data_IF_894004336631
#
_entry.id   IF_894004336631
#
_cell.length_a   1.000
_cell.length_b   1.000
_cell.length_c   1.000
_cell.angle_alpha   90.00
_cell.angle_beta   90.00
_cell.angle_gamma   90.00
#
_symmetry.space_group_name_H-M   'P 1'
#
loop_
_entity.id
_entity.type
_entity.pdbx_description
1 polymer ?
#
# COMPACT_ATOMS: atom_id res chain seq x y z
N UNK A 1 -17.83 -12.71 -9.95
CA UNK A 1 -16.81 -12.70 -9.12
C UNK A 1 -16.33 -11.90 -8.05
N UNK A 2 -16.77 -11.69 -6.08
CA UNK A 2 -16.13 -10.55 -5.97
C UNK A 2 -14.46 -10.60 -5.24
N UNK A 3 -13.72 -10.09 -5.39
CA UNK A 3 -12.18 -9.53 -5.04
C UNK A 3 -11.90 -8.88 -3.57
N UNK A 4 -12.13 -9.88 -2.79
CA UNK A 4 -11.90 -8.72 -1.67
C UNK A 4 -10.26 -8.83 -1.77
N UNK A 5 -9.75 -7.50 -1.46
CA UNK A 5 -8.35 -7.20 -1.35
C UNK A 5 -7.94 -6.31 0.07
N UNK A 6 -7.10 -6.85 0.78
CA UNK A 6 -6.46 -6.51 2.10
C UNK A 6 -5.81 -5.42 1.59
N UNK A 7 -5.63 -4.09 2.02
CA UNK A 7 -4.87 -2.71 1.99
C UNK A 7 -4.76 -2.64 3.51
N UNK A 8 -2.95 -2.31 3.24
CA UNK A 8 -2.47 -1.57 4.95
C UNK A 8 -1.65 -0.74 4.07
N UNK A 9 -1.88 0.40 4.59
CA UNK A 9 -1.08 2.06 3.98
C UNK A 9 0.01 2.21 5.01
N UNK A 10 1.21 3.37 5.02
CA UNK A 10 1.76 3.44 5.83
C UNK A 10 2.37 4.97 5.65
N UNK A 11 2.16 5.97 6.57
CA UNK A 11 2.00 7.14 6.57
C UNK A 11 3.07 8.12 7.32
N UNK A 12 3.57 9.28 6.97
CA UNK A 12 4.21 9.71 7.84
C UNK A 12 4.25 11.41 7.09
N UNK A 13 3.71 12.61 8.14
CA UNK A 13 3.46 13.69 8.19
C UNK A 13 2.04 13.96 7.32
N UNK A 14 1.75 13.03 7.55
CA UNK A 14 -0.11 12.59 6.34
C UNK A 14 0.15 12.10 4.79
N UNK A 15 1.89 12.06 4.67
CA UNK A 15 2.38 11.39 3.25
C UNK A 15 2.18 10.32 3.17
N UNK A 16 1.45 9.64 2.13
CA UNK A 16 1.76 7.65 2.04
C UNK A 16 3.29 7.48 1.66
N UNK A 17 4.47 6.66 2.23
CA UNK A 17 5.43 6.85 1.85
C UNK A 17 5.48 5.04 1.39
N UNK A 18 4.28 4.34 1.90
CA UNK A 18 5.06 2.31 1.55
C UNK A 18 3.05 1.86 2.05
N UNK A 19 2.96 0.97 0.55
CA UNK A 19 1.89 0.06 0.62
C UNK A 19 1.68 -1.48 0.77
N UNK A 20 1.77 -1.83 1.30
CA UNK A 20 1.16 -3.38 1.13
C UNK A 20 0.37 -3.87 0.08
N UNK A 21 0.79 -4.41 -0.57
CA UNK A 21 0.13 -5.36 -2.14
C UNK A 21 -0.17 -6.27 -2.07
N UNK A 22 -1.35 -6.61 -1.63
CA UNK A 22 -1.72 -8.40 -1.44
C UNK A 22 -2.10 -8.95 -2.46
N UNK A 23 -1.88 -8.40 -3.90
CA UNK A 23 -1.65 -9.01 -5.39
C UNK A 23 -0.32 -9.44 -5.60
N UNK A 24 0.82 -8.82 -5.07
CA UNK A 24 2.00 -8.85 -5.15
C UNK A 24 2.60 -9.75 -3.26
N UNK A 25 2.11 -9.51 -2.59
CA UNK A 25 2.65 -10.16 -1.37
C UNK A 25 4.04 -9.56 -0.82
N UNK A 26 3.85 -8.17 -1.09
CA UNK A 26 5.26 -7.18 -0.87
C UNK A 26 5.08 -5.90 -0.43
N UNK A 27 5.76 -5.64 0.18
CA UNK A 27 5.36 -3.50 0.26
C UNK A 27 6.11 -2.90 -0.79
N UNK A 28 5.60 -2.08 -1.41
CA UNK A 28 5.77 -1.25 -2.38
C UNK A 28 5.74 0.08 -2.02
N UNK A 29 6.79 1.16 -2.19
CA UNK A 29 7.16 2.42 -2.47
C UNK A 29 5.62 3.03 -2.93
N UNK A 30 5.51 4.42 -2.33
CA UNK A 30 4.15 4.94 -2.92
C UNK A 30 5.62 6.21 -3.03
N UNK A 31 5.80 6.15 -4.42
CA UNK A 31 6.78 7.39 -4.91
C UNK A 31 6.21 8.77 -4.59
N UNK A 32 6.69 9.51 -3.21
CA UNK A 32 6.25 11.08 -3.33
C UNK A 32 7.49 11.82 -3.34
N UNK A 33 7.96 12.21 -4.33
CA UNK A 33 8.92 13.37 -4.69
C UNK A 33 8.23 14.87 -3.97
#
# INVERSE_FOLDING_TARGET
>A
TQRVRYLQSYFYDRQEFARFDSDLGKHVAVTEF
#
